data_IF_679769070124
#
_entry.id   IF_679769070124
#
_cell.length_a   1.000
_cell.length_b   1.000
_cell.length_c   1.000
_cell.angle_alpha   90.00
_cell.angle_beta   90.00
_cell.angle_gamma   90.00
#
_symmetry.space_group_name_H-M   'P 1'
#
loop_
_entity.id
_entity.type
_entity.pdbx_description
1 polymer ?
#
# COMPACT_ATOMS: atom_id res chain seq x y z
N UNK A 1 29.77 -32.15 -27.25
CA UNK A 1 28.88 -31.64 -26.37
C UNK A 1 27.81 -30.78 -27.81
N UNK A 2 26.66 -31.56 -27.72
CA UNK A 2 25.53 -31.52 -28.66
C UNK A 2 25.01 -30.08 -29.02
N UNK A 3 24.66 -29.62 -29.70
CA UNK A 3 23.65 -28.13 -29.59
C UNK A 3 22.46 -28.34 -29.06
N UNK A 4 21.96 -29.60 -28.49
CA UNK A 4 20.61 -29.89 -27.83
C UNK A 4 20.84 -29.06 -26.61
N UNK A 5 21.80 -29.43 -25.77
CA UNK A 5 21.84 -28.74 -24.26
C UNK A 5 21.76 -27.36 -24.45
N UNK A 6 22.43 -26.90 -25.22
CA UNK A 6 22.28 -25.09 -25.51
C UNK A 6 20.91 -24.88 -25.44
N UNK A 7 19.83 -25.44 -26.20
CA UNK A 7 18.75 -24.98 -26.84
C UNK A 7 17.66 -25.27 -24.92
N UNK A 8 18.63 -26.23 -24.55
CA UNK A 8 17.48 -26.14 -23.68
C UNK A 8 17.68 -25.53 -21.95
N UNK A 9 18.95 -25.04 -22.41
CA UNK A 9 19.42 -23.55 -21.41
C UNK A 9 18.79 -22.42 -22.05
N UNK A 10 18.73 -22.41 -23.03
CA UNK A 10 18.01 -20.90 -23.29
C UNK A 10 16.48 -21.21 -22.75
N UNK A 11 16.10 -21.95 -23.65
CA UNK A 11 14.20 -22.47 -22.88
C UNK A 11 14.36 -21.89 -21.51
N UNK A 12 15.01 -22.42 -20.52
CA UNK A 12 14.50 -22.28 -19.29
C UNK A 12 14.86 -20.83 -18.96
N UNK A 13 15.54 -19.76 -19.61
CA UNK A 13 15.68 -18.23 -19.18
C UNK A 13 14.47 -17.46 -19.77
N UNK A 14 13.76 -18.29 -20.74
CA UNK A 14 12.89 -17.65 -20.94
C UNK A 14 11.29 -17.99 -19.88
N UNK A 15 11.17 -18.12 -18.85
CA UNK A 15 10.08 -18.73 -18.21
C UNK A 15 10.07 -17.71 -16.66
N UNK A 16 11.20 -16.84 -16.63
CA UNK A 16 10.52 -15.59 -15.82
C UNK A 16 10.19 -14.68 -16.12
N UNK A 17 8.57 -14.71 -16.20
CA UNK A 17 7.90 -13.71 -16.51
C UNK A 17 8.58 -12.56 -15.34
N UNK A 18 8.28 -11.37 -15.76
CA UNK A 18 8.11 -10.35 -14.68
C UNK A 18 6.77 -10.19 -14.18
N UNK A 19 7.06 -10.41 -12.33
CA UNK A 19 6.09 -10.44 -11.90
C UNK A 19 5.42 -9.00 -11.08
N UNK A 20 5.32 -8.26 -12.30
CA UNK A 20 4.62 -6.91 -12.38
C UNK A 20 4.07 -6.39 -11.89
N UNK A 21 2.76 -7.06 -11.23
CA UNK A 21 1.52 -6.94 -10.54
C UNK A 21 2.01 -6.63 -8.71
N UNK A 22 3.31 -7.03 -7.93
CA UNK A 22 4.16 -6.65 -7.08
C UNK A 22 3.81 -5.41 -6.28
N UNK A 23 3.67 -5.09 -5.05
CA UNK A 23 3.99 -3.22 -4.74
C UNK A 23 4.83 -3.41 -3.59
N UNK A 24 4.69 -4.37 -2.39
CA UNK A 24 5.36 -4.21 -1.33
C UNK A 24 7.24 -3.62 -2.08
N UNK A 25 7.97 -3.07 -1.24
CA UNK A 25 7.14 -2.19 -0.17
C UNK A 25 6.89 -0.88 -0.60
N UNK A 26 6.45 -0.17 -1.99
CA UNK A 26 5.85 0.56 -2.04
C UNK A 26 3.99 0.75 -2.09
N UNK A 27 3.51 1.25 -2.30
CA UNK A 27 1.67 1.47 -2.28
C UNK A 27 0.97 2.07 -3.23
N UNK A 28 2.24 2.32 -4.40
CA UNK A 28 1.42 2.81 -5.55
C UNK A 28 1.42 2.04 -6.67
N UNK A 29 0.11 1.93 -7.13
CA UNK A 29 -0.81 0.50 -7.80
C UNK A 29 -0.10 0.81 -8.93
N UNK A 30 0.75 -0.71 -9.47
CA UNK A 30 0.45 -0.98 -10.79
C UNK A 30 -0.65 -1.39 -11.48
N UNK A 31 -0.76 -0.87 -12.93
CA UNK A 31 -2.23 -1.28 -13.30
C UNK A 31 -2.31 -2.90 -14.21
N UNK A 32 -0.66 -3.33 -14.27
CA UNK A 32 -0.73 -4.60 -14.74
C UNK A 32 -1.36 -5.05 -13.12
N UNK A 33 -2.22 -6.84 -13.71
CA UNK A 33 -2.84 -7.47 -12.85
C UNK A 33 -1.96 -8.67 -12.27
N UNK A 34 -2.16 -9.86 -11.25
CA UNK A 34 -1.45 -10.75 -11.03
C UNK A 34 -1.86 -11.83 -12.46
N UNK A 35 -3.38 -11.86 -12.97
CA UNK A 35 -3.09 -13.43 -13.68
C UNK A 35 -4.26 -13.70 -13.62
N UNK A 36 -5.11 -14.03 -14.38
CA UNK A 36 -6.29 -15.21 -13.98
C UNK A 36 -6.17 -16.24 -13.08
N UNK A 37 -6.63 -16.90 -11.94
CA UNK A 37 -6.56 -18.19 -11.47
C UNK A 37 -5.30 -18.09 -10.81
N UNK A 38 -4.53 -16.42 -10.61
CA UNK A 38 -3.50 -16.77 -9.33
C UNK A 38 -3.66 -15.89 -8.21
N UNK A 39 -2.86 -16.52 -6.98
CA UNK A 39 -3.12 -15.60 -5.35
C UNK A 39 -1.79 -14.76 -5.44
N UNK A 40 -1.57 -14.26 -5.09
CA UNK A 40 -0.75 -12.96 -4.22
C UNK A 40 -0.85 -12.71 -2.92
N UNK A 41 -0.04 -13.32 -1.96
CA UNK A 41 0.31 -12.97 -0.58
C UNK A 41 1.16 -12.48 -0.21
N UNK A 42 1.13 -10.72 0.48
CA UNK A 42 2.05 -10.40 0.66
C UNK A 42 2.18 -10.27 2.64
N UNK A 43 3.16 -10.32 3.12
CA UNK A 43 3.45 -10.23 4.39
C UNK A 43 4.84 -9.07 5.04
N UNK A 44 3.99 -8.92 5.83
CA UNK A 44 5.08 -8.10 6.44
C UNK A 44 5.45 -7.17 7.93
N UNK A 45 5.93 -6.51 7.94
CA UNK A 45 6.50 -5.74 9.54
C UNK A 45 6.63 -4.56 8.83
N UNK A 46 6.14 -3.48 9.56
CA UNK A 46 6.41 -1.77 9.72
C UNK A 46 6.53 -1.73 11.24
N UNK A 47 7.67 -0.43 11.37
CA UNK A 47 7.87 -0.03 12.53
C UNK A 47 8.23 1.69 11.74
N UNK A 48 7.59 2.22 12.80
CA UNK A 48 7.28 3.83 12.30
C UNK A 48 7.33 4.58 13.49
N UNK A 49 8.33 6.04 13.75
CA UNK A 49 8.80 6.40 14.83
C UNK A 49 8.22 7.69 14.32
N UNK A 50 7.04 8.20 15.55
CA UNK A 50 6.62 9.59 15.47
C UNK A 50 5.54 10.28 15.18
N UNK A 51 4.63 8.73 14.94
CA UNK A 51 2.96 8.88 14.28
C UNK A 51 2.06 9.16 15.06
N UNK A 52 1.33 9.99 15.07
CA UNK A 52 0.49 11.26 14.76
C UNK A 52 -1.04 10.94 14.91
N UNK A 53 -1.94 10.60 15.25
CA UNK A 53 -3.63 10.26 15.64
C UNK A 53 -3.71 11.55 15.93
N UNK A 54 -4.08 12.78 14.98
CA UNK A 54 -4.92 14.21 15.82
C UNK A 54 -6.16 13.87 15.94
N UNK A 55 -7.04 12.60 15.93
CA UNK A 55 -8.61 12.71 16.29
C UNK A 55 -8.18 12.15 17.82
N UNK A 56 -7.46 11.06 18.52
CA UNK A 56 -7.36 10.33 19.69
C UNK A 56 -6.53 11.67 20.63
N UNK A 57 -5.38 12.33 19.75
CA UNK A 57 -4.61 12.52 20.71
C UNK A 57 -3.23 12.18 20.63
N UNK A 58 -2.90 11.05 20.39
CA UNK A 58 -2.22 10.28 20.98
C UNK A 58 -0.86 10.34 20.26
N UNK A 59 0.34 10.12 19.98
CA UNK A 59 1.13 10.30 19.74
C UNK A 59 2.67 9.01 20.07
N UNK A 60 3.36 8.33 19.18
CA UNK A 60 4.38 7.47 19.46
C UNK A 60 4.75 6.88 18.76
N UNK A 61 5.06 5.76 18.66
CA UNK A 61 6.19 4.52 18.02
C UNK A 61 4.75 3.39 17.41
N UNK A 62 5.08 3.36 16.37
CA UNK A 62 3.91 1.94 15.83
C UNK A 62 5.22 1.64 15.39
N UNK A 63 4.19 0.12 15.41
CA UNK A 63 4.86 -1.48 14.92
C UNK A 63 3.35 -2.14 14.66
N UNK A 64 3.44 -2.25 13.29
CA UNK A 64 2.53 -3.28 12.88
C UNK A 64 2.60 -4.39 12.41
N UNK A 65 2.35 -5.75 12.84
CA UNK A 65 2.62 -7.23 12.86
C UNK A 65 1.60 -8.10 12.54
N UNK A 66 1.74 -8.80 11.89
CA UNK A 66 1.76 -8.56 10.48
C UNK A 66 1.03 -7.58 9.83
N UNK A 67 1.84 -6.73 8.49
CA UNK A 67 0.67 -6.40 7.59
C UNK A 67 0.24 -7.77 6.45
N UNK A 68 -0.66 -7.49 5.92
CA UNK A 68 -0.93 -8.96 5.16
C UNK A 68 -1.52 -7.78 3.64
N UNK A 69 -1.16 -8.63 2.88
CA UNK A 69 -1.74 -8.34 1.49
C UNK A 69 -2.41 -9.42 0.83
N UNK A 70 -3.31 -9.48 0.30
CA UNK A 70 -3.92 -10.54 -0.71
C UNK A 70 -4.52 -10.40 -1.65
N UNK A 71 -4.39 -10.59 -3.30
CA UNK A 71 -4.80 -10.36 -4.42
C UNK A 71 -5.31 -11.60 -4.98
N UNK A 72 -6.45 -11.36 -5.64
CA UNK A 72 -6.98 -12.89 -6.12
C UNK A 72 -7.34 -12.08 -7.66
N UNK A 73 -6.50 -12.89 -8.61
CA UNK A 73 -7.02 -12.45 -9.88
C UNK A 73 -8.29 -13.51 -10.53
N UNK A 74 -9.14 -12.26 -10.67
CA UNK A 74 -10.48 -13.18 -11.17
C UNK A 74 -10.56 -13.54 -12.82
N UNK A 75 -9.42 -12.37 -13.42
CA UNK A 75 -9.89 -12.34 -14.98
C UNK A 75 -7.69 -12.35 -15.41
N UNK A 76 -7.74 -11.86 -16.82
CA UNK A 76 -6.71 -11.62 -17.18
C UNK A 76 -6.36 -9.85 -17.16
N UNK A 77 -7.46 -9.46 -17.42
CA UNK A 77 -7.73 -7.43 -16.53
C UNK A 77 -8.05 -7.10 -15.47
N UNK A 78 -8.44 -8.40 -14.72
CA UNK A 78 -9.10 -7.89 -13.40
C UNK A 78 -8.61 -8.69 -11.71
N UNK A 79 -8.47 -8.18 -10.77
CA UNK A 79 -8.16 -8.83 -9.31
C UNK A 79 -8.82 -8.01 -8.16
N UNK A 80 -9.14 -9.16 -7.38
CA UNK A 80 -9.75 -8.39 -6.21
C UNK A 80 -8.29 -7.84 -5.32
N UNK A 81 -8.44 -7.65 -4.47
CA UNK A 81 -7.26 -7.28 -3.57
C UNK A 81 -8.09 -6.53 -1.52
N UNK A 82 -7.36 -7.24 -0.94
CA UNK A 82 -7.50 -7.41 0.60
C UNK A 82 -5.99 -6.71 1.32
N UNK A 83 -5.77 -5.90 1.57
CA UNK A 83 -5.12 -5.14 2.34
C UNK A 83 -5.49 -4.87 3.84
N UNK A 84 -4.57 -5.25 5.37
CA UNK A 84 -4.32 -4.64 6.61
C UNK A 84 -3.60 -4.90 7.27
N UNK A 85 -3.39 -4.83 8.39
CA UNK A 85 -2.55 -5.20 9.53
C UNK A 85 -3.61 -5.99 10.79
N UNK A 86 -3.03 -7.44 11.28
CA UNK A 86 -3.54 -7.79 12.32
C UNK A 86 -3.54 -7.37 13.61
N UNK A 87 -2.04 -6.67 13.90
CA UNK A 87 -1.92 -6.05 15.15
C UNK A 87 -0.94 -5.02 14.89
N UNK A 88 -1.67 -3.77 15.16
CA UNK A 88 -0.80 -2.82 15.45
C UNK A 88 -0.71 -2.14 16.70
N UNK A 89 0.64 -1.73 16.92
CA UNK A 89 1.01 -1.78 18.50
C UNK A 89 1.42 -0.30 18.45
N UNK A 90 1.02 1.02 18.92
CA UNK A 90 1.66 2.23 19.59
C UNK A 90 2.14 2.21 20.93
N UNK A 91 3.35 2.34 21.03
CA UNK A 91 4.08 2.87 22.20
C UNK A 91 4.01 4.43 22.17
N UNK A 92 3.49 4.80 23.07
CA UNK A 92 2.65 6.16 23.46
C UNK A 92 3.62 7.49 23.99
N UNK A 93 4.35 8.23 23.39
CA UNK A 93 4.82 9.35 23.77
C UNK A 93 4.70 10.69 24.44
N UNK A 94 3.25 11.41 23.83
CA UNK A 94 3.09 12.29 24.40
C UNK A 94 0.99 11.52 24.00
N UNK A 95 0.17 12.84 24.75
CA UNK A 95 -1.02 13.15 24.77
C UNK A 95 -1.21 14.43 24.39
N UNK A 96 -2.72 14.76 23.66
CA UNK A 96 -3.00 15.81 23.10
C UNK A 96 -4.32 15.88 24.03
N UNK A 97 -4.92 16.20 24.98
CA UNK A 97 -6.10 16.26 25.96
C UNK A 97 -7.07 17.26 25.15
N UNK A 98 -6.57 18.09 24.55
CA UNK A 98 -7.81 18.81 23.23
C UNK A 98 -8.40 18.15 22.06
N UNK A 99 -7.83 16.95 22.11
CA UNK A 99 -8.75 16.13 20.41
C UNK A 99 -9.96 15.78 20.83
N UNK A 100 -9.94 15.79 19.52
CA UNK A 100 -11.84 15.53 19.58
C UNK A 100 -12.45 14.37 20.49
N UNK A 101 -11.95 13.49 20.31
CA UNK A 101 -12.43 12.09 20.61
C UNK A 101 -11.53 11.40 21.84
N UNK A 102 -10.62 12.26 22.50
CA UNK A 102 -10.13 11.90 23.57
C UNK A 102 -10.79 10.92 24.89
N UNK A 103 -12.52 11.70 24.62
CA UNK A 103 -12.92 11.25 26.00
C UNK A 103 -13.42 10.00 25.67
N UNK A 104 -13.43 9.24 24.79
CA UNK A 104 -13.78 7.48 23.88
C UNK A 104 -12.65 6.91 24.24
N UNK A 105 -11.33 7.49 24.63
CA UNK A 105 -10.19 6.26 24.68
C UNK A 105 -10.33 5.35 25.91
N UNK A 106 -10.02 4.50 25.93
CA UNK A 106 -10.00 3.25 26.69
C UNK A 106 -8.53 3.54 27.51
N UNK A 107 -7.65 4.02 26.82
CA UNK A 107 -6.56 3.75 26.95
C UNK A 107 -5.68 4.12 28.19
N UNK A 108 -5.25 3.74 29.24
CA UNK A 108 -4.92 3.90 30.51
C UNK A 108 -2.95 4.16 30.45
N UNK A 109 -2.55 2.83 30.18
CA UNK A 109 -0.96 2.88 29.87
C UNK A 109 0.11 3.39 29.06
N UNK A 110 1.16 3.71 28.46
CA UNK A 110 2.05 3.97 27.67
C UNK A 110 1.74 3.26 26.80
N UNK A 111 1.27 2.37 26.36
CA UNK A 111 0.71 1.37 25.12
C UNK A 111 -0.72 1.33 24.45
N UNK A 112 -0.64 1.11 23.24
CA UNK A 112 -2.00 0.77 22.94
C UNK A 112 -2.15 0.21 21.58
N UNK A 113 -3.09 -1.13 21.30
CA UNK A 113 -3.52 -1.73 20.15
C UNK A 113 -4.22 -1.93 19.90
N UNK A 114 -4.40 -2.22 18.25
CA UNK A 114 -5.72 -2.52 17.57
C UNK A 114 -5.54 -3.26 16.25
N UNK A 115 -6.41 -3.83 15.91
CA UNK A 115 -6.19 -4.18 14.25
C UNK A 115 -6.04 -2.92 13.31
N UNK A 116 -5.48 -2.87 12.01
CA UNK A 116 -5.71 -1.92 11.10
C UNK A 116 -7.20 -1.99 10.39
N UNK A 117 -7.55 -0.96 9.92
CA UNK A 117 -8.31 -0.75 9.30
C UNK A 117 -8.37 -2.14 7.76
N UNK A 118 -9.05 -2.52 7.11
CA UNK A 118 -9.29 -3.33 6.69
C UNK A 118 -9.09 -2.41 4.96
N UNK A 119 -8.74 -2.71 4.01
CA UNK A 119 -9.05 -2.25 2.67
C UNK A 119 -9.36 -3.08 1.90
N UNK A 120 -10.50 -3.10 1.38
CA UNK A 120 -11.12 -4.53 0.11
C UNK A 120 -11.27 -3.47 -1.68
N UNK A 121 -10.17 -3.72 -2.25
CA UNK A 121 -10.38 -3.16 -3.90
C UNK A 121 -10.50 -3.75 -5.01
N UNK A 122 -10.96 -3.26 -5.97
CA UNK A 122 -11.20 -3.97 -7.22
C UNK A 122 -9.95 -3.42 -7.99
N UNK A 123 -9.00 -3.74 -8.95
CA UNK A 123 -8.19 -3.39 -9.77
C UNK A 123 -8.33 -3.90 -11.40
N UNK A 124 -8.70 -3.07 -11.74
CA UNK A 124 -9.00 -3.45 -13.53
C UNK A 124 -8.25 -2.98 -14.05
N UNK A 125 -7.37 -3.81 -14.76
CA UNK A 125 -6.19 -3.11 -16.68
C UNK A 125 -7.36 -3.04 -18.10
N UNK A 126 -7.62 -1.65 -17.67
CA UNK A 126 -7.94 -1.44 -18.85
C UNK A 126 -7.35 -1.10 -20.58
N UNK A 127 -5.79 -1.03 -20.13
CA UNK A 127 -4.68 -1.14 -21.41
C UNK A 127 -3.55 -1.61 -21.09
N UNK A 128 -3.47 -2.61 -21.45
CA UNK A 128 -1.29 -3.29 -21.64
C UNK A 128 -0.59 -2.57 -22.16
N UNK A 129 0.77 -2.24 -21.20
CA UNK A 129 1.83 -1.71 -21.97
C UNK A 129 2.12 -1.95 -23.73
N UNK A 130 3.04 -1.31 -24.04
CA UNK A 130 3.07 -1.76 -25.30
C UNK A 130 4.64 -1.02 -25.68
N UNK A 131 5.21 -1.07 -26.90
CA UNK A 131 6.17 -0.25 -27.06
C UNK A 131 6.03 1.18 -27.44
N UNK A 132 4.92 1.47 -27.73
CA UNK A 132 4.26 2.62 -28.01
C UNK A 132 3.15 3.31 -27.33
N UNK A 133 2.82 2.83 -26.27
CA UNK A 133 1.80 3.02 -24.95
C UNK A 133 2.28 2.52 -23.57
N UNK A 134 1.82 3.17 -22.35
CA UNK A 134 1.21 2.86 -20.97
C UNK A 134 0.55 1.60 -21.68
N UNK A 135 0.59 0.88 -19.87
CA UNK A 135 -0.25 0.29 -19.18
C UNK A 135 -1.27 1.51 -18.58
N UNK A 136 -2.21 1.16 -18.70
CA UNK A 136 -3.26 2.11 -17.87
C UNK A 136 -4.81 0.90 -17.06
N UNK A 137 -5.02 1.77 -16.13
CA UNK A 137 -6.14 0.85 -15.29
C UNK A 137 -6.79 1.81 -14.51
N UNK A 138 -7.70 1.28 -13.64
CA UNK A 138 -8.47 1.99 -12.73
C UNK A 138 -8.38 0.73 -11.66
N UNK A 139 -8.49 1.77 -10.26
CA UNK A 139 -8.92 0.77 -8.96
C UNK A 139 -9.52 2.14 -8.28
N UNK A 140 -10.46 0.74 -7.42
CA UNK A 140 -12.03 1.45 -6.95
C UNK A 140 -11.20 0.58 -5.20
N UNK A 141 -11.68 1.62 -3.94
CA UNK A 141 -10.93 0.89 -3.19
C UNK A 141 -12.07 0.88 -2.12
N UNK A 142 -12.80 0.66 -0.61
CA UNK A 142 -13.40 0.91 0.70
C UNK A 142 -12.53 0.19 1.81
N UNK A 143 -11.88 1.41 2.96
CA UNK A 143 -11.56 1.00 3.92
C UNK A 143 -12.90 0.96 4.64
N UNK A 144 -12.72 -0.29 5.48
CA UNK A 144 -13.50 -0.74 6.67
C UNK A 144 -13.49 -0.01 8.15
N UNK A 145 -14.27 0.12 8.67
CA UNK A 145 -13.98 0.49 10.02
C UNK A 145 -13.58 -0.58 11.13
N UNK A 146 -12.20 -1.24 10.94
CA UNK A 146 -12.12 -2.61 11.59
C UNK A 146 -11.28 -1.96 13.18
N UNK A 147 -10.45 -0.84 12.81
CA UNK A 147 -10.01 -0.30 14.19
C UNK A 147 -10.44 0.25 14.89
N UNK A 148 -10.61 0.14 16.35
CA UNK A 148 -11.39 0.78 16.80
C UNK A 148 -11.12 2.57 17.64
N UNK A 149 -11.73 3.18 17.77
CA UNK A 149 -11.69 4.61 18.20
C UNK A 149 -11.49 4.68 19.65
N UNK A 150 -11.85 3.85 20.47
CA UNK A 150 -11.43 3.51 22.28
C UNK A 150 -9.58 3.04 21.93
N UNK A 151 -8.99 2.59 20.89
CA UNK A 151 -7.68 2.03 21.34
C UNK A 151 -6.94 4.09 21.04
N UNK A 152 -7.26 4.54 20.21
CA UNK A 152 -6.57 5.18 19.83
C UNK A 152 -6.61 5.66 18.45
N UNK A 153 -6.35 4.09 17.68
CA UNK A 153 -5.53 3.82 16.66
C UNK A 153 -6.51 3.77 15.38
N UNK A 154 -7.55 3.64 15.45
CA UNK A 154 -8.96 3.36 14.67
C UNK A 154 -9.86 5.08 14.85
N UNK A 155 -10.47 5.16 12.97
CA UNK A 155 -11.40 6.45 13.17
C UNK A 155 -12.95 6.15 13.54
N UNK A 156 -12.91 4.95 13.41
CA UNK A 156 -14.16 4.11 13.02
C UNK A 156 -15.14 4.89 12.05
N UNK A 157 -14.97 5.02 10.54
CA UNK A 157 -14.99 5.45 9.81
C UNK A 157 -14.94 4.32 8.07
N UNK A 158 -16.22 4.61 7.22
CA UNK A 158 -15.74 3.60 5.97
C UNK A 158 -15.46 4.60 4.98
N UNK A 159 -14.22 4.37 4.34
CA UNK A 159 -13.95 5.79 3.14
C UNK A 159 -13.84 4.71 1.88
N UNK A 160 -14.10 5.65 0.79
CA UNK A 160 -13.99 5.56 -0.57
C UNK A 160 -13.27 5.90 -1.20
N UNK A 161 -12.04 5.21 -2.45
CA UNK A 161 -10.94 5.78 -2.66
C UNK A 161 -11.73 5.36 -4.24
N UNK A 162 -11.50 5.86 -5.77
CA UNK A 162 -11.17 5.89 -6.84
C UNK A 162 -10.02 6.36 -7.48
N UNK A 163 -8.91 5.74 -8.36
CA UNK A 163 -8.00 6.30 -9.06
C UNK A 163 -7.81 5.50 -10.48
N UNK A 164 -6.86 6.21 -10.75
CA UNK A 164 -6.76 5.88 -12.59
C UNK A 164 -4.84 5.47 -12.18
N UNK A 165 -4.59 5.11 -12.90
CA UNK A 165 -2.95 4.21 -12.83
C UNK A 165 -2.24 4.46 -14.20
N UNK A 166 -1.33 4.58 -14.09
CA UNK A 166 -0.73 5.00 -15.40
C UNK A 166 1.03 3.86 -14.92
N UNK A 167 1.35 3.37 -16.14
CA UNK A 167 2.57 2.69 -16.12
C UNK A 167 3.93 2.50 -17.30
N UNK A 168 4.50 2.57 -17.59
CA UNK A 168 5.38 2.61 -18.61
C UNK A 168 6.82 2.23 -17.90
N UNK A 169 7.50 1.57 -18.65
CA UNK A 169 9.06 0.70 -18.51
C UNK A 169 9.75 1.23 -19.47
N UNK A 170 10.66 2.09 -19.43
CA UNK A 170 12.20 2.81 -20.20
C UNK A 170 12.75 2.23 -19.85
N UNK A 171 13.57 1.44 -20.94
CA UNK A 171 14.69 0.25 -20.46
C UNK A 171 14.42 -0.76 -19.28
N UNK A 172 15.43 0.03 -18.76
CA UNK A 172 15.32 -1.39 -16.75
C UNK A 172 14.72 -0.51 -15.92
N UNK A 173 13.68 0.75 -16.11
CA UNK A 173 13.20 1.61 -15.10
C UNK A 173 11.72 1.43 -15.59
N UNK A 174 10.78 0.66 -14.43
CA UNK A 174 9.12 0.96 -14.64
C UNK A 174 9.38 2.07 -13.59
N UNK A 175 8.62 3.26 -14.44
CA UNK A 175 7.58 4.06 -13.75
C UNK A 175 6.11 4.16 -13.70
N UNK A 176 5.51 3.69 -12.95
CA UNK A 176 4.32 4.16 -11.95
C UNK A 176 3.41 5.34 -11.35
N UNK A 177 2.31 5.69 -12.18
CA UNK A 177 1.67 7.19 -11.49
C UNK A 177 0.44 6.65 -11.24
N UNK A 178 -0.40 7.01 -10.05
CA UNK A 178 -1.55 7.06 -9.91
C UNK A 178 -2.04 8.30 -9.02
N UNK A 179 -3.15 8.65 -9.40
CA UNK A 179 -4.04 9.86 -9.69
C UNK A 179 -5.36 9.37 -9.08
N UNK A 180 -5.96 9.82 -7.95
CA UNK A 180 -7.30 9.59 -7.71
C UNK A 180 -8.18 10.65 -6.60
N UNK A 181 -9.04 9.92 -6.33
CA UNK A 181 -10.06 10.80 -5.37
C UNK A 181 -10.12 9.90 -4.42
N UNK A 182 -10.41 10.86 -2.87
CA UNK A 182 -11.05 10.04 -1.94
C UNK A 182 -11.77 10.61 -1.20
N UNK A 183 -12.98 9.76 -0.50
CA UNK A 183 -13.93 10.52 0.28
C UNK A 183 -14.10 9.56 1.70
N UNK A 184 -13.42 10.89 2.72
CA UNK A 184 -13.13 10.42 3.47
C UNK A 184 -14.06 10.40 4.98
N UNK A 185 -14.88 10.28 5.56
CA UNK A 185 -15.66 10.37 6.48
C UNK A 185 -15.34 11.29 7.74
N UNK A 186 -16.02 12.02 8.07
CA UNK A 186 -15.66 13.20 9.54
C UNK A 186 -16.00 11.50 10.51
N UNK A 187 -14.26 11.57 11.60
CA UNK A 187 -14.96 10.61 12.44
C UNK A 187 -15.28 11.37 13.69
N UNK A 188 -15.46 12.65 13.78
CA UNK A 188 -16.16 13.80 14.97
C UNK A 188 -17.38 13.87 14.32
N UNK A 189 -18.02 13.56 12.95
CA UNK A 189 -19.22 14.25 12.75
C UNK A 189 -19.52 13.53 11.35
N UNK A 190 -20.65 11.93 12.25
CA UNK A 190 -20.82 11.41 10.91
C UNK A 190 -21.56 11.93 9.62
N UNK A 191 -22.07 12.83 9.39
CA UNK A 191 -22.90 13.60 8.64
C UNK A 191 -21.99 14.38 7.75
N UNK A 192 -20.97 14.02 7.69
CA UNK A 192 -19.99 15.11 7.30
C UNK A 192 -18.75 14.34 6.74
N UNK A 193 -18.25 15.14 5.42
CA UNK A 193 -16.95 14.36 4.76
C UNK A 193 -16.04 15.38 3.92
N UNK A 194 -14.84 14.59 3.98
CA UNK A 194 -13.57 15.69 3.51
C UNK A 194 -13.15 14.90 2.21
N UNK A 195 -13.13 15.40 0.91
CA UNK A 195 -12.72 14.76 0.08
C UNK A 195 -11.08 15.24 -0.52
N UNK A 196 -10.62 14.44 -0.75
CA UNK A 196 -9.30 14.50 -1.19
C UNK A 196 -8.36 13.85 -2.26
N UNK A 197 -7.57 15.23 -2.70
CA UNK A 197 -6.88 14.15 -4.12
C UNK A 197 -5.90 13.36 -3.82
N UNK A 198 -6.03 11.70 -4.25
CA UNK A 198 -4.86 10.65 -3.63
C UNK A 198 -3.81 10.93 -4.70
N UNK A 199 -2.38 10.98 -4.53
CA UNK A 199 -1.47 10.79 -5.91
C UNK A 199 -0.32 9.98 -4.95
N UNK A 200 0.32 9.03 -6.13
CA UNK A 200 1.51 8.29 -6.28
C UNK A 200 1.84 8.05 -7.50
N UNK A 201 3.89 8.50 -6.95
CA UNK A 201 4.57 7.87 -8.22
C UNK A 201 5.66 7.42 -7.80
N UNK A 202 5.62 6.43 -8.17
CA UNK A 202 7.16 5.27 -7.56
C UNK A 202 7.89 4.86 -9.04
N UNK A 203 9.60 4.61 -8.83
CA UNK A 203 9.72 3.96 -9.83
C UNK A 203 11.00 2.59 -9.60
N UNK A 204 11.04 1.62 -10.17
CA UNK A 204 11.66 0.31 -9.48
C UNK A 204 12.93 0.31 -10.92
N UNK A 205 13.91 -0.05 -10.53
CA UNK A 205 14.96 -0.25 -11.32
C UNK A 205 15.49 -1.62 -11.23
N UNK A 206 15.89 -2.48 -12.10
CA UNK A 206 16.29 -3.80 -11.94
C UNK A 206 17.34 -3.08 -12.13
N UNK A 207 18.40 -3.73 -11.06
CA UNK A 207 20.02 -3.54 -10.75
C UNK A 207 20.57 -5.07 -11.34
N UNK A 208 19.90 -6.03 -11.28
CA UNK A 208 20.31 -7.19 -11.64
C UNK A 208 18.97 -8.49 -12.23
N UNK A 209 19.18 -9.36 -12.24
CA UNK A 209 18.10 -10.27 -12.37
C UNK A 209 17.38 -10.79 -11.36
N UNK A 210 17.93 -10.83 -10.39
CA UNK A 210 17.16 -10.78 -8.83
C UNK A 210 16.46 -9.27 -7.88
N UNK A 211 17.56 -8.36 -8.54
CA UNK A 211 17.88 -7.20 -7.39
C UNK A 211 16.66 -5.98 -7.70
N UNK A 212 16.09 -5.28 -7.55
CA UNK A 212 15.63 -3.90 -7.71
C UNK A 212 16.05 -2.82 -7.07
N UNK A 213 16.04 -1.87 -6.94
CA UNK A 213 16.33 -0.45 -6.25
C UNK A 213 14.89 -0.17 -6.44
N UNK A 214 13.79 0.38 -5.46
CA UNK A 214 12.55 1.36 -5.96
C UNK A 214 12.44 2.61 -4.98
N UNK A 215 11.49 3.55 -5.44
CA UNK A 215 11.31 4.43 -4.70
C UNK A 215 10.36 5.07 -5.06
N UNK A 216 9.46 5.78 -4.61
CA UNK A 216 7.80 6.09 -4.63
C UNK A 216 8.00 7.45 -3.25
N UNK A 217 7.16 8.61 -3.91
CA UNK A 217 6.25 9.56 -3.21
C UNK A 217 4.95 9.51 -3.36
N UNK A 218 3.94 9.35 -2.40
CA UNK A 218 2.33 9.00 -2.35
C UNK A 218 2.15 9.55 -1.18
N UNK A 219 0.63 10.09 -1.32
CA UNK A 219 -0.19 10.81 -0.27
C UNK A 219 -1.22 11.06 -0.46
N UNK A 220 -2.31 12.24 0.21
CA UNK A 220 -3.22 12.75 0.08
C UNK A 220 -3.59 14.24 0.08
N UNK A 221 -4.11 14.68 -0.48
CA UNK A 221 -4.19 16.25 -0.27
C UNK A 221 -5.45 16.73 -0.19
N UNK A 222 -5.97 16.93 1.02
CA UNK A 222 -7.30 17.54 1.33
C UNK A 222 -7.46 18.81 0.73
N UNK A 223 -8.73 18.93 -0.31
CA UNK A 223 -9.35 19.58 -1.27
C UNK A 223 -10.62 21.10 -0.79
N UNK A 224 -10.11 20.64 0.49
CA UNK A 224 -10.95 21.91 1.59
C UNK A 224 -10.38 22.97 1.20
N UNK A 225 -11.10 24.22 1.17
CA UNK A 225 -11.72 25.31 1.67
C UNK A 225 -11.35 25.76 2.99
N UNK A 226 -10.08 25.57 3.81
CA UNK A 226 -10.14 25.85 4.98
C UNK A 226 -9.34 24.53 6.11
N UNK A 227 -9.38 24.79 7.29
CA UNK A 227 -8.74 23.27 8.02
C UNK A 227 -9.50 21.78 7.66
N UNK A 228 -8.73 20.86 7.28
CA UNK A 228 -9.56 19.50 7.51
C UNK A 228 -9.70 19.24 8.95
N UNK A 229 -10.90 18.25 8.60
CA UNK A 229 -11.48 17.19 9.89
C UNK A 229 -10.71 16.74 10.13
N UNK A 230 -10.32 16.52 11.53
CA UNK A 230 -9.11 15.87 12.54
C UNK A 230 -9.38 14.14 11.49
N UNK A 231 -8.04 13.74 11.45
CA UNK A 231 -8.23 12.46 10.75
C UNK A 231 -8.33 12.30 9.23
N UNK A 232 -8.58 13.33 8.61
CA UNK A 232 -8.72 13.64 7.13
C UNK A 232 -7.51 14.15 6.63
N UNK A 233 -6.75 15.09 7.31
CA UNK A 233 -5.66 15.56 6.55
C UNK A 233 -4.97 15.33 5.64
N UNK A 234 -4.28 16.65 5.11
CA UNK A 234 -3.32 15.83 3.88
C UNK A 234 -2.01 14.94 4.68
N UNK A 235 -1.45 14.24 3.66
CA UNK A 235 -0.65 13.09 4.09
C UNK A 235 0.56 12.95 3.42
N UNK A 236 1.57 12.41 2.92
CA UNK A 236 2.73 11.95 2.50
C UNK A 236 3.82 11.55 2.71
N UNK A 237 4.49 10.64 1.87
CA UNK A 237 5.68 9.69 2.36
C UNK A 237 6.08 9.60 1.41
N UNK A 238 7.40 9.72 1.35
CA UNK A 238 8.75 9.49 0.53
C UNK A 238 9.39 8.08 1.06
N UNK A 239 9.45 7.25 0.02
CA UNK A 239 9.70 5.58 0.48
C UNK A 239 11.40 5.15 -0.64
N UNK A 240 12.14 4.98 -0.18
CA UNK A 240 13.19 4.28 -0.78
C UNK A 240 13.36 3.21 -0.39
N UNK A 241 13.83 2.10 -1.32
CA UNK A 241 13.91 0.39 -0.91
C UNK A 241 14.62 -0.36 -1.91
N UNK A 242 14.40 -1.59 -1.43
CA UNK A 242 14.92 -2.55 -2.32
C UNK A 242 14.15 -4.03 -2.17
N UNK A 243 14.38 -4.89 -3.35
CA UNK A 243 13.72 -6.38 -3.85
C UNK A 243 14.95 -6.88 -4.22
N UNK A 244 14.00 -8.13 -3.44
CA UNK A 244 15.34 -9.28 -3.84
C UNK A 244 14.17 -10.61 -4.44
N UNK A 245 14.29 -11.32 -5.35
CA UNK A 245 14.00 -11.64 -6.36
C UNK A 245 14.54 -13.81 -5.60
N UNK A 246 13.85 -14.47 -5.08
CA UNK A 246 14.26 -15.99 -4.94
C UNK A 246 13.30 -16.63 -5.51
N UNK A 247 13.36 -17.49 -6.68
CA UNK A 247 12.00 -18.46 -7.27
C UNK A 247 10.77 -17.62 -6.58
N UNK A 248 9.93 -18.19 -6.65
CA UNK A 248 8.65 -17.58 -5.99
C UNK A 248 7.95 -16.17 -5.66
N UNK A 249 9.23 -16.53 -4.43
CA UNK A 249 9.18 -15.52 -3.38
C UNK A 249 9.79 -14.09 -3.86
N UNK A 250 9.51 -13.13 -2.97
CA UNK A 250 10.39 -12.45 -3.45
C UNK A 250 10.18 -11.23 -1.99
N UNK A 251 11.48 -11.17 -1.14
CA UNK A 251 11.91 -10.34 -0.36
C UNK A 251 11.85 -8.61 -0.37
N UNK A 252 11.76 -7.84 0.17
CA UNK A 252 11.42 -6.35 0.49
C UNK A 252 12.11 -5.50 1.51
N UNK A 253 12.75 -4.50 1.77
CA UNK A 253 12.45 -3.75 2.54
C UNK A 253 12.75 -2.79 2.20
N UNK A 254 12.32 -1.63 3.13
CA UNK A 254 12.94 -0.12 3.13
C UNK A 254 12.79 0.87 3.79
N UNK A 255 12.68 2.28 3.62
CA UNK A 255 12.79 3.51 4.74
C UNK A 255 11.81 4.39 4.22
N UNK A 256 10.87 4.83 5.11
CA UNK A 256 10.11 6.05 4.63
C UNK A 256 10.33 7.08 5.49
N UNK A 257 9.82 8.32 5.44
CA UNK A 257 9.88 9.66 5.78
C UNK A 257 8.40 10.27 5.33
N UNK A 258 8.24 10.83 6.38
CA UNK A 258 7.13 11.72 6.51
C UNK A 258 7.43 13.25 6.04
N UNK A 259 6.13 13.54 5.03
CA UNK A 259 6.54 14.74 4.71
C UNK A 259 5.44 16.02 5.70
N UNK A 260 4.61 15.32 6.01
CA UNK A 260 3.82 16.25 6.50
C UNK A 260 3.75 16.14 8.61
N UNK A 261 3.17 16.98 9.19
CA UNK A 261 2.91 16.95 10.82
C UNK A 261 2.45 15.88 11.66
N UNK A 262 1.34 15.00 10.46
CA UNK A 262 0.27 14.36 10.79
C UNK A 262 1.33 12.81 10.52
N UNK A 263 2.29 12.95 10.12
CA UNK A 263 3.29 11.55 9.44
C UNK A 263 4.17 11.22 10.37
N UNK A 264 4.83 10.15 10.18
CA UNK A 264 6.06 9.51 10.69
C UNK A 264 7.07 10.38 10.81
N UNK A 265 7.94 10.63 11.39
CA UNK A 265 9.09 11.43 11.25
C UNK A 265 9.73 10.17 10.29
N UNK A 266 10.35 8.99 10.59
CA UNK A 266 10.92 8.00 9.98
C UNK A 266 10.47 6.45 10.15
N UNK A 267 10.17 5.87 9.17
CA UNK A 267 9.70 4.47 9.44
C UNK A 267 10.89 3.63 8.61
N UNK A 268 10.96 2.00 8.73
CA UNK A 268 11.12 0.87 8.54
C UNK A 268 10.34 0.09 7.87
N UNK A 269 10.08 -0.69 6.84
CA UNK A 269 9.26 -1.42 6.30
C UNK A 269 10.13 -3.16 5.56
N UNK A 270 9.81 -4.03 5.88
CA UNK A 270 10.32 -5.34 5.96
C UNK A 270 9.37 -6.54 5.40
N UNK A 271 9.41 -7.39 4.15
CA UNK A 271 8.11 -7.93 4.10
C UNK A 271 8.83 -8.86 2.56
N UNK A 272 7.71 -9.94 2.64
CA UNK A 272 7.55 -10.94 1.30
C UNK A 272 6.37 -11.01 0.50
N UNK A 273 6.63 -11.38 -1.01
CA UNK A 273 5.65 -11.48 -1.30
C UNK A 273 5.63 -12.55 -2.51
N UNK A 274 4.91 -14.03 -2.45
CA UNK A 274 4.84 -14.98 -3.04
C UNK A 274 3.39 -14.73 -3.48
N UNK A 275 3.70 -15.78 -4.74
CA UNK A 275 2.15 -15.57 -5.62
C UNK A 275 2.74 -16.53 -6.56
N UNK A 276 1.43 -17.68 -6.67
CA UNK A 276 1.07 -18.70 -6.82
C UNK A 276 -0.27 -19.06 -7.75
N UNK A 277 -0.33 -20.40 -8.62
CA UNK A 277 -1.43 -20.69 -9.69
C UNK A 277 -2.35 -21.52 -8.41
N UNK A 278 -3.75 -20.67 -8.04
CA UNK A 278 -4.96 -21.38 -7.20
C UNK A 278 -5.54 -21.79 -7.37
N UNK A 279 -6.52 -21.66 -8.76
CA UNK A 279 -7.51 -22.31 -9.12
C UNK A 279 -7.29 -21.94 -10.90
N UNK A 280 -8.30 -23.29 -11.64
CA UNK A 280 -8.34 -22.53 -13.16
C UNK A 280 -9.71 -22.03 -13.43
N UNK A 281 -9.98 -20.98 -14.02
CA UNK A 281 -10.63 -20.27 -14.82
C UNK A 281 -11.72 -21.36 -16.09
N UNK A 282 -12.69 -21.10 -16.11
CA UNK A 282 -13.44 -21.78 -17.44
C UNK A 282 -12.60 -21.08 -18.12
#
# INVERSE_FOLDING_TARGET
>A
MTPRFVLAALCWLAAASPLLAQQRPLVTEDPETIGAGRVLIEGGVDAAHGVSYPVSGLKGNLWRVPTIGISVGISSIAELQIDGGLYDSLSITSRNPAAPLVSLLTVTGDRTHSFEDTIVATKIRILSESTGRPAIGIRFATKLPNATNESGLGLDTTDFFASVLGAKTVESIRVVANIGVGILADPTNGNRQNDVLTYGLSFARAMTQRTEVVGELNGRLSVRSGDPFPGTESRGLLKLGGRFTQGPVRFDGGVFLGLTTVDPTIGFTFGFTYVFNAFTLP
#
